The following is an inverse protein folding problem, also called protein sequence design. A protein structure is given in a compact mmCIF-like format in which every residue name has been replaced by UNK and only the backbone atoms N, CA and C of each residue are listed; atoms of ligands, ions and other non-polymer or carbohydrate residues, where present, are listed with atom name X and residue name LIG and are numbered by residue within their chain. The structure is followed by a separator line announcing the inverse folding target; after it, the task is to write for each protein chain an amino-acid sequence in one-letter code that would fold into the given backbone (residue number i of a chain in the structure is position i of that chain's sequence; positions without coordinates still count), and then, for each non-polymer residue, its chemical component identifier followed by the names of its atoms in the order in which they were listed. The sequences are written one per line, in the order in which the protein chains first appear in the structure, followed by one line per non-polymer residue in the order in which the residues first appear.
data_IF_624080476396
#
_entry.id   IF_624080476396
#
_cell.length_a   1.000
_cell.length_b   1.000
_cell.length_c   1.000
_cell.angle_alpha   90.00
_cell.angle_beta   90.00
_cell.angle_gamma   90.00
#
_symmetry.space_group_name_H-M   'P 1'
#
loop_
_entity.id
_entity.type
_entity.pdbx_description
1 polymer ?
#
# COMPACT_ATOMS: atom_id res chain seq x y z
N UNK A 1 20.24 34.65 5.04
CA UNK A 1 20.46 33.51 4.19
C UNK A 1 20.63 32.38 4.72
N UNK A 2 19.65 31.23 5.38
CA UNK A 2 20.01 29.97 6.33
C UNK A 2 20.96 29.00 5.99
N UNK A 3 22.24 28.34 6.16
CA UNK A 3 22.75 27.03 5.91
C UNK A 3 22.15 26.39 5.88
N UNK A 4 21.33 25.38 5.41
CA UNK A 4 21.09 24.44 5.50
C UNK A 4 21.72 23.03 5.84
N UNK A 5 22.17 22.78 6.96
CA UNK A 5 22.51 21.69 7.25
C UNK A 5 22.29 20.49 7.01
N UNK A 6 22.99 19.83 6.05
CA UNK A 6 22.55 18.41 5.20
C UNK A 6 22.85 17.42 5.78
N UNK A 7 22.55 16.26 6.69
CA UNK A 7 23.06 15.67 7.29
C UNK A 7 23.69 14.03 6.09
N UNK A 8 24.70 13.96 6.16
CA UNK A 8 25.11 12.82 5.00
C UNK A 8 25.68 11.86 6.09
N UNK A 9 25.60 10.86 5.40
CA UNK A 9 25.85 9.21 5.59
C UNK A 9 26.88 8.40 5.21
N UNK A 10 27.10 7.20 5.86
CA UNK A 10 27.74 6.40 4.37
C UNK A 10 26.93 5.71 4.15
N UNK A 11 26.41 4.76 2.80
CA UNK A 11 25.45 4.10 2.45
C UNK A 11 26.17 2.96 3.27
N UNK A 12 25.22 1.77 3.48
CA UNK A 12 26.13 0.67 3.85
C UNK A 12 26.35 -0.60 2.66
N UNK A 13 25.49 -0.29 1.79
CA UNK A 13 25.22 -1.45 0.48
C UNK A 13 26.88 -0.92 -0.19
N UNK A 14 26.93 0.03 -0.39
CA UNK A 14 28.20 0.83 -1.71
C UNK A 14 29.39 1.47 -1.19
N UNK A 15 29.41 1.86 0.37
CA UNK A 15 29.90 2.65 1.15
C UNK A 15 30.27 4.51 1.00
N UNK A 16 29.16 4.64 -0.34
CA UNK A 16 29.36 6.45 -0.99
C UNK A 16 28.56 7.34 0.16
N UNK A 17 28.82 8.04 0.47
CA UNK A 17 28.09 8.98 0.86
C UNK A 17 26.95 9.41 0.58
N UNK A 18 25.72 9.83 1.27
CA UNK A 18 24.11 9.91 0.17
C UNK A 18 23.70 11.06 1.61
N UNK A 19 22.74 11.66 1.08
CA UNK A 19 21.86 12.15 2.03
C UNK A 19 20.24 12.22 2.07
N UNK A 20 20.11 10.94 1.19
CA UNK A 20 19.03 10.22 0.88
C UNK A 20 18.50 8.80 1.35
N UNK A 21 17.68 8.40 1.63
CA UNK A 21 17.24 7.69 2.36
C UNK A 21 17.52 5.90 1.60
N UNK A 22 17.33 6.25 -0.08
CA UNK A 22 17.43 5.16 -0.54
C UNK A 22 18.42 6.17 -1.48
N UNK A 23 19.43 5.39 -1.76
CA UNK A 23 21.11 5.72 -2.09
C UNK A 23 20.84 5.79 -3.62
N UNK A 24 21.55 6.73 -4.34
CA UNK A 24 21.38 7.28 -5.36
C UNK A 24 22.61 6.83 -6.54
N UNK A 25 23.75 6.21 -5.73
CA UNK A 25 24.68 4.99 -6.26
C UNK A 25 24.25 3.97 -6.68
N UNK A 26 23.69 2.88 -5.48
CA UNK A 26 23.17 1.58 -5.99
C UNK A 26 21.75 1.37 -6.29
N UNK A 27 21.01 2.72 -5.61
CA UNK A 27 19.12 2.26 -5.46
C UNK A 27 18.96 1.33 -4.61
N UNK A 28 19.59 1.04 -3.68
CA UNK A 28 19.08 0.59 -2.44
C UNK A 28 19.03 1.37 -0.81
N UNK A 29 18.59 0.56 -0.11
CA UNK A 29 18.36 1.39 0.69
C UNK A 29 19.44 2.07 1.54
N UNK A 30 20.09 3.05 2.03
CA UNK A 30 21.44 3.70 2.75
C UNK A 30 21.41 3.41 4.03
N UNK A 31 20.34 3.04 4.57
CA UNK A 31 20.22 2.85 6.56
C UNK A 31 19.28 1.72 6.88
N UNK A 32 19.53 1.23 7.77
CA UNK A 32 18.74 -0.18 8.44
C UNK A 32 18.02 0.64 9.58
N UNK A 33 17.38 0.68 9.64
CA UNK A 33 16.27 1.35 11.08
C UNK A 33 16.02 -0.25 12.45
N UNK A 34 17.88 -0.04 12.69
CA UNK A 34 17.51 -1.04 14.10
C UNK A 34 16.68 -1.01 15.12
N UNK A 35 15.29 -1.71 15.24
CA UNK A 35 14.38 -1.92 16.35
C UNK A 35 14.63 -2.95 17.22
N UNK A 36 15.89 -3.68 17.44
CA UNK A 36 15.85 -5.12 18.35
C UNK A 36 17.40 -5.33 18.96
N UNK A 37 17.70 -5.04 19.81
CA UNK A 37 18.60 -5.70 20.99
C UNK A 37 20.26 -5.53 20.53
N UNK A 38 20.73 -5.11 21.69
CA UNK A 38 21.91 -6.03 22.31
C UNK A 38 22.81 -6.72 21.18
N UNK A 39 23.96 -6.31 22.26
CA UNK A 39 24.99 -6.76 22.66
C UNK A 39 26.44 -6.68 22.72
N UNK A 40 26.98 -6.57 23.74
CA UNK A 40 28.40 -6.50 24.32
C UNK A 40 29.32 -6.02 23.35
N UNK A 41 30.61 -5.27 23.58
CA UNK A 41 32.03 -5.22 23.95
C UNK A 41 32.38 -4.99 25.20
N UNK A 42 33.47 -6.37 25.51
CA UNK A 42 34.65 -6.25 26.61
C UNK A 42 35.52 -5.08 26.21
N UNK A 43 35.73 -4.23 27.09
CA UNK A 43 36.73 -3.15 27.39
C UNK A 43 37.48 -3.25 28.93
N UNK A 44 38.63 -4.08 29.01
CA UNK A 44 38.95 -4.34 29.94
C UNK A 44 39.59 -3.55 30.62
N UNK A 45 39.98 -2.68 31.33
CA UNK A 45 40.94 -1.09 32.01
C UNK A 45 42.23 -2.37 31.73
N UNK A 46 43.33 -1.37 31.56
CA UNK A 46 44.56 -1.49 31.30
C UNK A 46 44.81 -1.23 32.58
N UNK A 47 46.13 -1.70 33.47
CA UNK A 47 47.01 -1.77 34.72
C UNK A 47 47.57 -0.61 34.39
N UNK A 48 47.65 0.26 34.54
CA UNK A 48 48.74 1.59 34.86
C UNK A 48 48.87 1.49 36.74
N UNK A 49 49.78 0.84 36.90
CA UNK A 49 50.56 0.90 38.47
C UNK A 49 51.56 2.16 38.06
N UNK A 50 51.68 3.03 39.36
CA UNK A 50 52.92 4.08 39.11
C UNK A 50 52.52 4.79 40.65
N UNK A 51 53.62 4.37 41.13
CA UNK A 51 54.31 5.24 42.32
C UNK A 51 53.63 5.74 43.73
N UNK A 52 54.46 5.04 44.78
CA UNK A 52 55.04 5.08 45.82
C UNK A 52 55.72 6.50 46.26
N UNK A 53 55.01 6.95 47.47
CA UNK A 53 56.30 7.66 48.29
C UNK A 53 55.61 7.64 49.98
N UNK A 54 55.79 6.84 50.89
CA UNK A 54 57.15 7.22 51.87
C UNK A 54 56.90 7.07 52.81
N UNK A 55 57.78 6.07 53.79
CA UNK A 55 57.90 5.81 55.21
C UNK A 55 56.45 6.11 56.45
N UNK A 56 56.57 4.59 57.35
CA UNK A 56 57.67 3.82 58.25
C UNK A 56 57.79 3.03 58.53
N UNK A 57 59.15 2.15 58.92
CA UNK A 57 59.12 0.99 59.73
C UNK A 57 58.10 0.24 60.66
N UNK A 58 58.36 -1.07 60.36
CA UNK A 58 59.36 -1.62 60.95
C UNK A 58 59.49 -3.18 61.49
N UNK A 59 60.35 -4.40 61.19
CA UNK A 59 60.55 -5.26 61.61
C UNK A 59 59.69 -6.52 61.07
N UNK A 60 60.20 -7.35 60.19
CA UNK A 60 60.86 -9.11 59.91
C UNK A 60 60.14 -9.53 60.91
N UNK A 61 59.37 -10.57 60.96
CA UNK A 61 59.59 -12.10 60.93
C UNK A 61 59.70 -12.60 59.72
N UNK A 62 60.30 -13.67 58.99
CA UNK A 62 59.89 -14.85 58.15
C UNK A 62 59.68 -16.17 58.64
N UNK A 63 57.97 -16.90 58.57
CA UNK A 63 57.56 -18.45 58.56
C UNK A 63 57.47 -18.46 57.00
N UNK A 64 58.03 -19.50 56.63
CA UNK A 64 56.93 -20.00 55.49
C UNK A 64 56.08 -21.05 55.58
N UNK A 65 54.66 -20.54 54.91
CA UNK A 65 53.54 -21.44 55.67
C UNK A 65 53.40 -23.01 55.05
N UNK A 66 53.22 -23.57 55.65
CA UNK A 66 53.18 -24.91 55.66
C UNK A 66 52.15 -25.36 54.46
N UNK A 67 51.76 -26.22 53.61
CA UNK A 67 50.81 -26.59 52.55
C UNK A 67 49.34 -26.30 52.97
N UNK A 68 49.04 -26.78 53.92
CA UNK A 68 47.46 -26.97 54.74
C UNK A 68 46.97 -25.68 54.77
N UNK A 69 48.28 -24.55 55.32
CA UNK A 69 47.48 -23.35 55.54
C UNK A 69 46.87 -22.57 53.91
N UNK A 70 47.64 -22.74 52.92
CA UNK A 70 47.51 -22.38 51.67
C UNK A 70 46.01 -23.02 51.23
N UNK A 71 45.81 -24.47 51.35
CA UNK A 71 44.53 -25.29 51.17
C UNK A 71 43.32 -24.51 51.86
N UNK A 72 43.94 -24.15 53.28
CA UNK A 72 42.39 -23.68 54.11
C UNK A 72 42.35 -22.22 53.71
N UNK A 73 42.97 -21.25 53.30
CA UNK A 73 42.80 -20.02 52.71
C UNK A 73 41.63 -20.57 50.78
N UNK A 74 42.01 -21.19 50.60
CA UNK A 74 41.97 -21.32 49.49
C UNK A 74 40.59 -22.00 49.57
N UNK A 75 40.15 -23.06 50.54
CA UNK A 75 38.57 -22.96 50.35
C UNK A 75 37.56 -22.28 51.45
N UNK A 76 38.37 -21.47 51.84
CA UNK A 76 37.86 -19.74 52.80
C UNK A 76 37.18 -19.18 50.95
N UNK A 77 37.62 -18.97 50.39
CA UNK A 77 37.85 -18.00 48.76
C UNK A 77 36.71 -18.87 48.14
N UNK A 78 36.65 -20.31 48.09
CA UNK A 78 35.84 -21.20 47.07
C UNK A 78 34.98 -20.76 47.86
N UNK A 79 34.62 -21.08 49.05
CA UNK A 79 33.08 -20.97 50.06
C UNK A 79 32.76 -19.46 49.94
N UNK A 80 33.29 -18.24 49.97
CA UNK A 80 32.82 -17.09 49.85
C UNK A 80 32.63 -16.90 48.14
N UNK A 81 33.32 -17.13 47.23
CA UNK A 81 32.94 -16.79 45.87
C UNK A 81 31.36 -17.72 45.42
N UNK A 82 31.23 -19.32 46.28
CA UNK A 82 29.93 -19.31 46.40
C UNK A 82 28.53 -19.00 46.57
N UNK A 83 29.12 -18.69 47.89
CA UNK A 83 27.66 -17.64 48.07
C UNK A 83 27.40 -16.52 47.31
N UNK A 84 28.49 -15.59 47.24
CA UNK A 84 28.97 -14.57 46.04
C UNK A 84 28.00 -14.88 45.07
N UNK A 85 27.69 -16.26 44.39
CA UNK A 85 27.19 -16.87 43.49
C UNK A 85 25.88 -17.03 43.36
N UNK A 86 25.44 -17.75 44.77
CA UNK A 86 24.32 -18.07 45.09
C UNK A 86 23.37 -16.46 45.59
N UNK A 87 24.01 -15.38 46.23
CA UNK A 87 23.26 -14.13 46.30
C UNK A 87 22.76 -13.81 44.44
N UNK A 88 23.84 -13.63 44.08
CA UNK A 88 23.43 -13.08 42.88
C UNK A 88 22.34 -13.86 41.80
N UNK A 89 22.58 -15.19 42.21
CA UNK A 89 21.29 -16.03 41.33
C UNK A 89 19.88 -16.10 42.03
N UNK A 90 20.12 -15.82 43.13
CA UNK A 90 18.74 -15.41 44.28
C UNK A 90 17.87 -14.15 43.98
N UNK A 91 18.79 -13.04 43.71
CA UNK A 91 18.70 -11.40 43.37
C UNK A 91 18.67 -11.66 41.69
N UNK A 92 19.14 -12.27 40.48
CA UNK A 92 18.07 -12.68 39.75
C UNK A 92 17.05 -12.99 38.98
N UNK A 93 16.84 -14.28 40.42
CA UNK A 93 15.49 -14.88 40.37
C UNK A 93 14.19 -14.17 40.45
N UNK A 94 14.26 -13.21 41.90
CA UNK A 94 13.43 -12.39 42.29
C UNK A 94 13.37 -10.99 40.72
N UNK A 95 14.30 -11.10 40.28
CA UNK A 95 14.12 -9.90 39.49
C UNK A 95 13.40 -9.95 38.12
N UNK A 96 13.79 -11.81 37.80
CA UNK A 96 13.23 -12.34 36.75
C UNK A 96 12.12 -12.98 36.87
N UNK A 97 11.41 -12.84 38.06
CA UNK A 97 9.97 -13.28 38.48
C UNK A 97 9.23 -12.37 38.42
N UNK A 98 9.70 -11.02 38.52
CA UNK A 98 8.93 -9.19 38.46
C UNK A 98 8.68 -9.11 36.93
N UNK A 99 9.80 -9.21 36.37
CA UNK A 99 9.67 -9.17 34.90
C UNK A 99 8.85 -9.93 34.04
N UNK A 100 8.82 -11.17 34.44
CA UNK A 100 7.78 -12.05 33.88
C UNK A 100 6.32 -11.46 33.81
N UNK A 101 5.80 -11.27 35.46
CA UNK A 101 5.09 -10.58 35.86
C UNK A 101 4.46 -9.52 34.94
N UNK A 102 5.43 -8.22 34.81
CA UNK A 102 4.78 -6.86 33.92
C UNK A 102 4.89 -7.61 32.53
N UNK A 103 5.69 -8.68 31.50
CA UNK A 103 5.39 -9.07 30.88
C UNK A 103 3.98 -9.82 30.29
N UNK A 104 3.60 -10.79 31.33
CA UNK A 104 2.56 -10.93 31.04
C UNK A 104 1.62 -10.13 31.33
N UNK A 105 1.14 -9.39 32.07
CA UNK A 105 0.20 -8.28 32.14
C UNK A 105 0.25 -7.52 30.66
N UNK A 106 1.68 -6.94 30.06
CA UNK A 106 1.56 -5.98 28.89
C UNK A 106 1.20 -6.88 27.94
N UNK A 107 1.38 -8.84 27.61
CA UNK A 107 0.81 -9.17 26.73
C UNK A 107 -0.58 -9.38 26.98
N UNK A 108 -1.31 -9.62 28.13
CA UNK A 108 -2.83 -9.47 28.07
C UNK A 108 -3.45 -8.17 27.81
N UNK A 109 -3.07 -7.13 28.24
CA UNK A 109 -3.12 -5.53 27.70
C UNK A 109 -3.25 -5.51 26.24
N UNK A 110 -2.34 -6.16 25.33
CA UNK A 110 -2.22 -6.07 24.09
C UNK A 110 -3.53 -7.16 23.72
N UNK A 111 -3.44 -8.56 23.95
CA UNK A 111 -4.18 -8.96 23.87
C UNK A 111 -5.65 -8.31 23.69
N UNK A 112 -6.29 -7.91 24.51
CA UNK A 112 -7.42 -7.22 24.85
C UNK A 112 -7.20 -5.61 24.00
N UNK A 113 -6.65 -5.03 23.66
CA UNK A 113 -6.58 -4.36 22.88
C UNK A 113 -6.76 -4.88 21.18
N UNK A 114 -5.87 -5.71 20.90
CA UNK A 114 -6.30 -6.63 19.56
C UNK A 114 -7.54 -6.78 19.41
N UNK A 115 -8.39 -7.79 20.41
CA UNK A 115 -9.79 -8.27 20.54
C UNK A 115 -10.40 -7.40 20.28
N UNK A 116 -10.24 -6.26 21.30
CA UNK A 116 -11.25 -4.39 20.45
C UNK A 116 -11.15 -4.14 19.32
N UNK A 117 -10.31 -4.18 18.60
CA UNK A 117 -9.77 -3.80 17.75
C UNK A 117 -10.64 -4.63 16.77
N UNK A 118 -10.00 -5.68 17.08
CA UNK A 118 -10.63 -7.16 15.56
C UNK A 118 -12.03 -6.79 15.79
N UNK A 119 -12.97 -6.64 16.61
CA UNK A 119 -14.20 -7.15 16.97
C UNK A 119 -15.09 -5.61 16.57
N UNK A 120 -14.20 -4.27 16.44
CA UNK A 120 -14.39 -3.17 15.84
C UNK A 120 -14.44 -3.45 14.05
N UNK A 121 -13.20 -4.11 13.75
CA UNK A 121 -13.04 -4.46 12.21
C UNK A 121 -13.78 -5.23 11.69
N UNK A 122 -14.46 -6.28 12.28
CA UNK A 122 -15.39 -7.31 12.15
C UNK A 122 -16.72 -6.77 12.06
N UNK A 123 -17.11 -6.01 12.51
CA UNK A 123 -18.40 -4.83 12.01
C UNK A 123 -18.40 -4.00 11.05
N UNK A 124 -17.18 -3.44 10.84
CA UNK A 124 -16.98 -2.55 9.34
C UNK A 124 -17.27 -3.34 8.10
N UNK A 125 -16.31 -4.60 8.37
CA UNK A 125 -16.69 -5.42 7.02
C UNK A 125 -17.70 -6.27 7.03
N UNK A 126 -18.33 -6.36 7.95
CA UNK A 126 -20.12 -7.00 7.49
C UNK A 126 -20.93 -5.69 6.83
N UNK A 127 -20.41 -4.08 7.46
CA UNK A 127 -21.31 -3.65 7.13
C UNK A 127 -20.73 -3.18 5.67
N UNK A 128 -20.10 -3.74 5.55
CA UNK A 128 -19.43 -3.38 4.14
C UNK A 128 -19.75 -4.16 2.73
N UNK A 129 -19.47 -5.83 3.50
CA UNK A 129 -20.48 -6.16 2.76
C UNK A 129 -21.51 -6.43 2.38
N UNK A 130 -22.48 -5.85 3.32
CA UNK A 130 -23.88 -6.02 2.93
C UNK A 130 -24.05 -4.49 1.99
N UNK A 131 -23.42 -4.02 2.06
CA UNK A 131 -23.07 -2.30 1.00
C UNK A 131 -22.87 -3.01 -0.53
N UNK A 132 -21.65 -3.90 -0.57
CA UNK A 132 -22.04 -4.50 -1.56
C UNK A 132 -22.30 -5.74 -2.34
N UNK A 133 -23.00 -6.34 -1.46
CA UNK A 133 -24.26 -7.07 -1.97
C UNK A 133 -25.76 -6.00 -2.35
N UNK A 134 -25.68 -5.22 -1.65
CA UNK A 134 -26.82 -3.90 -2.32
C UNK A 134 -26.45 -3.75 -3.76
N UNK A 135 -25.13 -3.12 -3.85
CA UNK A 135 -24.33 -2.21 -4.61
C UNK A 135 -24.63 -3.54 -6.00
N UNK A 136 -24.49 -4.91 -6.01
CA UNK A 136 -24.64 -5.69 -6.82
C UNK A 136 -25.71 -5.97 -7.24
N UNK A 137 -26.80 -5.78 -6.63
CA UNK A 137 -28.09 -6.09 -6.75
C UNK A 137 -28.44 -4.85 -7.67
N UNK A 138 -28.38 -4.03 -7.63
CA UNK A 138 -28.41 -2.78 -8.50
C UNK A 138 -27.79 -2.84 -9.90
N UNK A 139 -26.28 -3.23 -9.76
CA UNK A 139 -25.98 -3.43 -11.25
C UNK A 139 -26.21 -4.39 -12.11
N UNK A 140 -27.01 -5.88 -11.28
CA UNK A 140 -27.83 -6.70 -11.69
C UNK A 140 -28.64 -6.24 -12.58
N UNK A 141 -29.55 -5.29 -12.22
CA UNK A 141 -31.12 -4.71 -12.32
C UNK A 141 -30.59 -4.41 -13.89
N UNK A 142 -29.64 -3.09 -13.42
CA UNK A 142 -29.05 -2.39 -14.22
C UNK A 142 -28.66 -3.22 -15.82
N UNK A 143 -27.92 -4.13 -15.32
CA UNK A 143 -27.22 -5.12 -16.55
C UNK A 143 -28.50 -5.27 -17.50
N UNK A 144 -29.92 -5.86 -16.88
CA UNK A 144 -30.91 -6.74 -17.64
C UNK A 144 -31.11 -5.62 -18.76
N UNK A 145 -31.27 -4.05 -18.65
CA UNK A 145 -32.03 -3.03 -19.36
C UNK A 145 -31.02 -2.65 -20.29
N UNK A 146 -29.76 -2.67 -20.04
CA UNK A 146 -28.52 -2.50 -20.99
C UNK A 146 -28.44 -3.38 -21.69
N UNK A 147 -28.42 -4.51 -21.40
CA UNK A 147 -28.83 -5.87 -22.54
C UNK A 147 -29.84 -5.71 -23.67
N UNK A 148 -30.95 -5.26 -23.12
CA UNK A 148 -32.14 -5.12 -24.28
C UNK A 148 -32.38 -3.97 -24.68
N UNK A 149 -31.69 -2.81 -24.00
CA UNK A 149 -30.82 -1.26 -25.52
C UNK A 149 -30.35 -1.92 -26.23
N UNK A 150 -28.90 -2.85 -26.01
CA UNK A 150 -28.02 -3.50 -26.79
C UNK A 150 -28.64 -4.21 -27.86
N UNK A 151 -29.54 -4.93 -27.39
CA UNK A 151 -30.96 -6.09 -27.97
C UNK A 151 -31.36 -5.17 -29.40
N UNK A 152 -32.08 -4.13 -28.57
CA UNK A 152 -32.53 -3.21 -29.53
C UNK A 152 -32.13 -2.08 -30.44
N UNK A 153 -30.49 -2.16 -30.32
CA UNK A 153 -30.10 -1.54 -30.80
C UNK A 153 -29.12 -2.10 -32.26
N UNK A 154 -28.94 -3.50 -31.79
CA UNK A 154 -28.08 -4.16 -32.80
C UNK A 154 -29.16 -4.09 -33.72
N UNK A 155 -30.86 -4.87 -33.75
CA UNK A 155 -31.75 -4.40 -34.30
C UNK A 155 -32.05 -3.62 -35.19
N UNK A 156 -31.69 -2.00 -34.52
CA UNK A 156 -31.98 -0.94 -35.63
C UNK A 156 -30.85 -0.93 -36.27
N UNK A 157 -29.19 -1.45 -35.73
CA UNK A 157 -28.27 -1.08 -36.61
C UNK A 157 -28.14 -1.81 -38.08
N UNK A 158 -28.77 -2.95 -38.20
CA UNK A 158 -28.66 -3.51 -39.50
C UNK A 158 -29.57 -3.12 -40.17
N UNK A 159 -30.44 -2.18 -40.14
CA UNK A 159 -30.77 -1.15 -41.42
C UNK A 159 -30.09 -0.41 -41.63
N UNK A 160 -28.86 -0.82 -42.89
CA UNK A 160 -28.48 0.18 -43.34
C UNK A 160 -29.14 1.18 -44.34
N UNK A 161 -29.20 2.22 -43.97
CA UNK A 161 -29.14 3.61 -44.39
C UNK A 161 -28.52 3.94 -46.17
N UNK A 162 -29.06 3.54 -46.65
CA UNK A 162 -28.74 3.70 -48.57
C UNK A 162 -29.00 5.10 -49.16
N UNK A 163 -28.07 5.63 -50.07
CA UNK A 163 -29.37 7.22 -50.51
C UNK A 163 -28.96 6.31 -52.14
N UNK A 164 -30.27 7.28 -52.67
CA UNK A 164 -30.36 6.92 -54.17
C UNK A 164 -30.47 8.25 -55.15
N UNK A 165 -29.85 8.20 -56.17
CA UNK A 165 -30.26 10.32 -56.73
C UNK A 165 -31.32 9.13 -57.76
N UNK A 166 -32.53 10.07 -57.31
CA UNK A 166 -33.68 9.77 -58.40
C UNK A 166 -33.91 11.80 -59.72
N UNK A 167 -33.77 11.45 -60.75
CA UNK A 167 -34.29 12.46 -61.44
C UNK A 167 -35.42 13.09 -61.63
N UNK A 168 -35.96 13.98 -61.15
CA UNK A 168 -37.12 14.53 -61.40
C UNK A 168 -37.65 14.23 -62.76
N UNK A 169 -38.75 14.13 -62.92
CA UNK A 169 -40.18 13.55 -64.12
C UNK A 169 -40.63 14.81 -64.15
N UNK A 170 -41.47 14.97 -65.31
CA UNK A 170 -42.53 15.85 -65.43
C UNK A 170 -43.98 15.55 -65.37
N UNK A 171 -44.18 15.98 -63.71
CA UNK A 171 -45.46 15.88 -63.23
C UNK A 171 -45.30 15.12 -61.95
N UNK A 172 -44.40 14.85 -61.80
CA UNK A 172 -43.95 13.97 -59.92
C UNK A 172 -43.93 14.86 -59.02
N UNK A 173 -44.35 14.94 -57.76
CA UNK A 173 -44.18 15.61 -56.78
C UNK A 173 -43.13 14.88 -55.51
N UNK A 174 -42.67 15.71 -54.76
CA UNK A 174 -41.64 14.56 -53.58
C UNK A 174 -42.19 13.90 -53.32
N UNK A 175 -43.93 13.89 -52.70
CA UNK A 175 -44.57 12.73 -52.12
C UNK A 175 -44.90 11.70 -52.63
N UNK A 176 -44.92 12.02 -54.57
CA UNK A 176 -45.11 10.57 -55.01
C UNK A 176 -43.77 9.59 -54.98
N UNK A 177 -42.19 10.58 -55.41
CA UNK A 177 -41.26 10.19 -55.98
C UNK A 177 -40.94 9.14 -54.40
N UNK A 178 -41.32 9.95 -52.89
CA UNK A 178 -41.08 8.79 -52.00
C UNK A 178 -41.81 7.87 -52.08
N UNK A 179 -42.83 8.05 -52.31
CA UNK A 179 -44.10 6.74 -52.52
C UNK A 179 -43.16 5.82 -52.93
N UNK A 180 -42.80 6.11 -54.17
CA UNK A 180 -41.75 4.94 -55.15
C UNK A 180 -40.15 4.22 -54.50
N UNK A 181 -40.39 4.79 -53.70
CA UNK A 181 -38.82 4.26 -52.78
C UNK A 181 -39.84 3.70 -51.26
N UNK A 182 -40.74 3.44 -51.43
CA UNK A 182 -41.15 3.31 -49.83
C UNK A 182 -40.82 4.22 -48.71
N UNK A 183 -40.47 5.45 -48.99
CA UNK A 183 -40.19 6.58 -48.29
C UNK A 183 -41.25 7.07 -47.52
N UNK A 184 -41.31 6.98 -46.20
CA UNK A 184 -42.87 7.84 -45.99
C UNK A 184 -42.12 9.63 -45.94
N UNK A 185 -42.57 10.15 -46.46
CA UNK A 185 -42.76 11.43 -46.90
C UNK A 185 -42.87 11.99 -45.62
N UNK A 186 -43.93 12.29 -44.69
CA UNK A 186 -44.23 13.06 -43.59
C UNK A 186 -43.02 12.74 -42.61
N UNK A 187 -42.47 11.33 -42.32
CA UNK A 187 -41.82 11.57 -41.17
C UNK A 187 -39.74 12.00 -41.89
N UNK A 188 -39.86 11.85 -43.57
CA UNK A 188 -38.72 12.16 -43.92
C UNK A 188 -38.44 13.35 -44.58
N UNK A 189 -39.55 14.24 -44.35
CA UNK A 189 -39.68 15.85 -45.45
C UNK A 189 -38.28 16.42 -45.14
N UNK A 190 -38.17 16.69 -43.90
CA UNK A 190 -36.86 17.38 -43.20
C UNK A 190 -35.68 17.29 -43.41
N UNK A 191 -35.39 15.75 -43.44
CA UNK A 191 -34.10 15.30 -43.84
C UNK A 191 -33.66 15.21 -45.51
N UNK A 192 -34.86 15.22 -46.43
CA UNK A 192 -35.22 15.05 -47.49
C UNK A 192 -34.89 16.44 -48.16
N UNK A 193 -35.26 17.23 -47.58
CA UNK A 193 -34.93 18.94 -48.02
C UNK A 193 -33.81 18.98 -47.52
N UNK A 194 -33.47 19.10 -46.35
CA UNK A 194 -32.50 19.51 -45.43
C UNK A 194 -31.04 18.66 -46.65
N UNK A 195 -30.89 17.23 -47.26
CA UNK A 195 -29.52 16.92 -47.77
C UNK A 195 -29.56 17.10 -49.46
N UNK A 196 -31.42 17.99 -49.71
CA UNK A 196 -31.07 18.53 -51.27
C UNK A 196 -31.09 20.04 -51.24
N UNK A 197 -31.21 20.79 -50.50
CA UNK A 197 -31.07 21.83 -50.50
C UNK A 197 -32.73 23.11 -50.46
N UNK A 198 -33.49 21.78 -50.48
CA UNK A 198 -34.84 22.29 -50.98
C UNK A 198 -35.43 23.44 -50.07
N UNK A 199 -35.76 24.79 -50.34
CA UNK A 199 -36.31 25.40 -49.30
C UNK A 199 -37.99 25.19 -49.05
N UNK A 200 -38.32 25.02 -50.21
CA UNK A 200 -40.19 24.98 -50.64
C UNK A 200 -39.95 23.77 -50.98
N UNK A 201 -40.36 22.18 -50.40
CA UNK A 201 -40.67 20.96 -51.11
C UNK A 201 -41.57 21.00 -52.40
N UNK A 202 -43.05 22.19 -52.54
CA UNK A 202 -43.70 22.41 -53.79
C UNK A 202 -42.69 22.74 -54.88
N UNK A 203 -41.78 22.90 -54.98
CA UNK A 203 -41.00 23.63 -55.64
C UNK A 203 -39.99 22.86 -56.60
N UNK A 204 -40.51 21.40 -56.61
CA UNK A 204 -38.67 20.56 -57.43
C UNK A 204 -39.13 21.12 -58.80
N UNK A 205 -38.34 20.82 -59.49
CA UNK A 205 -38.08 21.28 -61.02
C UNK A 205 -37.96 19.83 -62.16
N UNK A 206 -38.27 19.85 -62.63
CA UNK A 206 -37.91 18.76 -64.12
C UNK A 206 -36.61 18.73 -63.97
N UNK A 207 -36.00 17.46 -63.90
CA UNK A 207 -34.01 17.40 -64.23
C UNK A 207 -33.54 17.55 -63.04
N UNK A 208 -34.18 17.81 -61.87
CA UNK A 208 -33.44 17.96 -60.42
C UNK A 208 -33.24 16.49 -60.32
N UNK A 209 -31.84 16.73 -59.73
CA UNK A 209 -31.13 14.91 -58.78
C UNK A 209 -31.50 15.35 -57.41
N UNK A 210 -32.18 14.34 -57.07
CA UNK A 210 -32.45 13.99 -55.37
C UNK A 210 -31.90 13.14 -54.97
N UNK A 211 -31.29 13.39 -53.90
CA UNK A 211 -31.00 12.13 -52.56
C UNK A 211 -31.68 11.64 -51.91
N UNK A 212 -32.01 10.43 -51.88
CA UNK A 212 -32.98 10.17 -50.92
C UNK A 212 -32.73 8.98 -50.12
N UNK A 213 -32.95 8.82 -48.97
CA UNK A 213 -32.37 7.73 -48.00
C UNK A 213 -33.32 6.59 -47.94
N UNK A 214 -32.67 5.54 -48.29
CA UNK A 214 -33.56 4.50 -48.41
C UNK A 214 -33.38 3.28 -47.40
N UNK A 215 -34.14 2.66 -46.58
CA UNK A 215 -33.56 1.51 -45.74
C UNK A 215 -33.56 0.23 -46.43
N UNK A 216 -32.42 -0.39 -46.35
CA UNK A 216 -32.37 -1.25 -46.96
C UNK A 216 -33.02 -2.50 -46.39
#
# INVERSE_FOLDING_TARGET
MGKKIVHMWRCINCGKMTDAYICTHCEKESYVKDWSETTIQDEKPKLTEKLISKSDKEKVYTTVPSPETEINGLKKEITNLAERMDINRTGASKAIKSIACVLTVLFIVQAVMLGINFIGLKREVHSLEEKNKEQTSLVHSQSKIINSLEKTVTEVSDSQIKYIVHTVKKGETLTDICRQYNIDYEANRGIICSLNGIENPNTISIGQKLLLPVLD
#
